data_IF_828175672387
#
_entry.id   IF_828175672387
#
_cell.length_a   1.000
_cell.length_b   1.000
_cell.length_c   1.000
_cell.angle_alpha   90.00
_cell.angle_beta   90.00
_cell.angle_gamma   90.00
#
_symmetry.space_group_name_H-M   'P 1'
#
loop_
_entity.id
_entity.type
_entity.pdbx_description
1 polymer ?
#
# COMPACT_ATOMS: atom_id res chain seq x y z
N UNK A 1 3.80 19.34 -25.62
CA UNK A 1 4.09 19.48 -23.97
C UNK A 1 2.86 19.42 -23.32
N UNK A 2 2.79 19.81 -22.06
CA UNK A 2 1.14 20.31 -21.37
C UNK A 2 0.58 21.06 -22.24
N UNK A 3 1.15 22.49 -22.26
CA UNK A 3 1.12 23.75 -22.87
C UNK A 3 0.34 23.34 -24.68
N UNK A 4 1.08 22.47 -25.68
CA UNK A 4 0.33 22.30 -26.58
C UNK A 4 -1.39 21.75 -26.45
N UNK A 5 -1.48 20.76 -25.57
CA UNK A 5 -2.19 20.22 -25.04
C UNK A 5 -3.75 20.88 -24.43
N UNK A 6 -3.03 21.91 -23.48
CA UNK A 6 -3.50 23.25 -23.15
C UNK A 6 -4.51 23.96 -23.91
N UNK A 7 -3.64 24.28 -25.27
CA UNK A 7 -3.83 25.52 -26.49
C UNK A 7 -5.07 24.78 -27.43
N UNK A 8 -5.14 23.42 -26.92
CA UNK A 8 -6.40 22.47 -27.74
C UNK A 8 -7.63 22.39 -26.83
N UNK A 9 -7.27 21.92 -25.78
CA UNK A 9 -8.20 21.88 -24.41
C UNK A 9 -7.84 22.55 -23.15
N UNK A 10 -8.24 23.77 -23.00
CA UNK A 10 -8.07 24.45 -21.45
C UNK A 10 -8.67 23.99 -20.63
N UNK A 11 -9.51 22.62 -20.33
CA UNK A 11 -9.82 21.89 -19.41
C UNK A 11 -9.10 21.00 -19.19
N UNK A 12 -8.18 20.70 -19.94
CA UNK A 12 -7.65 19.26 -19.71
C UNK A 12 -6.78 19.51 -18.42
N UNK A 13 -6.98 17.70 -17.94
CA UNK A 13 -6.34 17.85 -16.75
C UNK A 13 -4.88 17.13 -17.02
N UNK A 14 -3.92 17.34 -17.11
CA UNK A 14 -2.34 16.85 -17.54
C UNK A 14 -1.84 16.05 -16.35
N UNK A 15 -1.96 14.82 -16.02
CA UNK A 15 -0.68 14.20 -15.38
C UNK A 15 0.16 14.14 -15.37
N UNK A 16 1.67 14.39 -14.75
CA UNK A 16 2.61 13.88 -15.06
C UNK A 16 3.44 12.40 -13.94
N UNK A 17 3.70 11.48 -13.95
CA UNK A 17 4.17 10.27 -12.65
C UNK A 17 5.33 10.11 -13.19
N UNK A 18 6.22 10.97 -12.01
CA UNK A 18 7.77 10.66 -12.11
C UNK A 18 8.20 9.92 -10.80
N UNK A 19 9.55 9.32 -10.71
CA UNK A 19 10.20 9.24 -9.43
C UNK A 19 10.75 10.49 -8.68
N UNK A 20 11.27 11.01 -9.36
CA UNK A 20 11.89 12.34 -8.66
C UNK A 20 11.12 14.32 -8.87
N UNK A 21 10.05 13.76 -9.46
CA UNK A 21 9.30 15.36 -9.49
C UNK A 21 10.13 15.58 -11.08
N UNK A 22 9.11 17.16 -11.32
CA UNK A 22 9.99 17.50 -12.68
C UNK A 22 10.97 18.42 -12.51
N UNK A 23 11.23 19.00 -11.38
CA UNK A 23 12.61 19.62 -11.15
C UNK A 23 13.31 19.01 -9.88
N UNK A 24 14.45 19.72 -9.58
CA UNK A 24 15.85 19.09 -8.96
C UNK A 24 17.21 18.25 -9.41
N UNK A 25 18.08 17.99 -8.51
CA UNK A 25 18.99 17.34 -9.22
C UNK A 25 18.69 16.14 -9.87
N UNK A 26 18.04 15.33 -9.53
CA UNK A 26 17.59 13.94 -10.09
C UNK A 26 16.39 13.98 -11.06
N UNK A 27 15.56 15.24 -11.77
CA UNK A 27 14.64 15.14 -11.84
C UNK A 27 14.92 14.22 -13.31
N UNK A 28 15.91 14.07 -13.90
CA UNK A 28 16.32 13.77 -15.11
C UNK A 28 17.64 12.07 -14.92
N UNK A 29 17.45 11.67 -13.50
CA UNK A 29 18.14 10.64 -13.13
C UNK A 29 17.06 9.43 -13.34
N UNK A 30 17.35 8.13 -13.10
CA UNK A 30 16.84 7.08 -13.24
C UNK A 30 16.52 6.13 -11.88
N UNK A 31 15.40 6.00 -12.01
CA UNK A 31 15.30 5.34 -9.96
C UNK A 31 14.03 4.15 -10.12
N UNK A 32 14.12 4.01 -9.10
CA UNK A 32 12.62 2.67 -8.82
C UNK A 32 12.38 3.28 -7.15
N UNK A 33 11.79 2.33 -6.89
CA UNK A 33 10.88 2.47 -5.89
C UNK A 33 11.92 2.74 -4.64
N UNK A 34 12.39 1.58 -4.14
CA UNK A 34 13.79 1.77 -3.08
C UNK A 34 14.20 3.05 -3.21
N UNK A 35 14.75 3.84 -4.39
CA UNK A 35 15.36 4.87 -4.43
C UNK A 35 15.03 6.03 -4.18
N UNK A 36 14.02 6.38 -4.04
CA UNK A 36 12.60 7.31 -4.06
C UNK A 36 12.15 7.28 -2.13
N UNK A 37 12.23 5.92 -1.76
CA UNK A 37 11.66 5.48 -0.16
C UNK A 37 12.72 5.85 0.19
N UNK A 38 14.30 5.58 -0.15
CA UNK A 38 15.35 6.14 0.35
C UNK A 38 15.43 7.59 0.81
N UNK A 39 15.58 8.32 -0.08
CA UNK A 39 15.93 9.60 0.10
C UNK A 39 14.98 10.65 0.75
N UNK A 40 13.84 9.72 1.32
CA UNK A 40 12.69 10.73 1.71
C UNK A 40 12.98 9.56 3.39
N UNK A 41 13.79 9.07 3.64
CA UNK A 41 14.07 8.15 4.80
C UNK A 41 12.77 7.14 5.17
N UNK A 42 11.78 6.42 4.27
CA UNK A 42 10.89 5.66 4.29
C UNK A 42 11.53 4.79 4.78
N UNK A 43 12.16 4.23 3.75
CA UNK A 43 12.89 2.67 4.21
C UNK A 43 14.20 2.24 5.11
N UNK A 44 14.33 3.83 5.73
CA UNK A 44 15.19 3.50 6.79
C UNK A 44 14.17 3.14 7.94
N UNK A 45 13.18 4.01 7.84
CA UNK A 45 11.86 3.30 8.71
C UNK A 45 11.55 1.57 8.88
N UNK A 46 11.59 1.20 7.97
CA UNK A 46 11.21 -0.49 7.88
C UNK A 46 12.43 -1.53 7.96
N UNK A 47 11.71 -2.22 8.91
CA UNK A 47 12.83 -3.17 8.90
C UNK A 47 12.39 -3.35 10.79
N UNK A 48 13.42 -4.31 11.33
CA UNK A 48 13.84 -4.81 12.90
C UNK A 48 14.89 -3.90 13.26
N UNK A 49 14.89 -3.88 14.70
CA UNK A 49 16.42 -2.80 15.10
C UNK A 49 18.00 -3.36 14.74
N UNK A 50 19.27 -3.29 14.85
CA UNK A 50 20.06 -3.88 14.36
C UNK A 50 20.24 -4.68 13.07
N UNK A 51 18.65 -4.74 11.75
CA UNK A 51 19.04 -5.50 10.30
C UNK A 51 19.13 -4.40 9.87
N UNK A 52 19.46 -4.70 8.60
CA UNK A 52 19.71 -3.79 7.79
C UNK A 52 17.99 -3.42 7.25
N UNK A 53 17.57 -2.11 6.61
CA UNK A 53 16.34 -1.68 5.83
C UNK A 53 15.52 -2.77 5.33
N UNK A 54 14.16 -2.89 5.59
CA UNK A 54 13.47 -3.84 4.44
C UNK A 54 12.52 -2.83 3.54
N UNK A 55 12.44 -3.81 1.93
CA UNK A 55 12.16 -2.78 1.35
C UNK A 55 10.45 -3.58 1.09
N UNK A 56 9.60 -2.99 1.23
CA UNK A 56 8.42 -3.03 1.70
C UNK A 56 7.67 -3.22 0.00
N UNK A 57 8.31 -4.02 -0.79
CA UNK A 57 8.15 -4.39 -2.17
C UNK A 57 7.98 -2.91 -2.54
N UNK A 58 7.41 -2.27 -4.03
CA UNK A 58 6.93 -1.35 -4.32
C UNK A 58 5.93 -0.64 -4.18
N UNK A 59 5.46 -0.95 -2.80
CA UNK A 59 4.13 -0.46 -2.31
C UNK A 59 3.82 0.59 -2.17
N UNK A 60 4.99 1.34 -1.68
CA UNK A 60 5.44 2.88 -0.92
C UNK A 60 5.13 3.77 -1.76
N UNK A 61 6.30 3.43 -2.35
CA UNK A 61 7.02 4.52 -3.89
C UNK A 61 6.00 4.55 -4.55
N UNK A 62 6.02 3.96 -5.99
CA UNK A 62 5.34 3.57 -7.43
C UNK A 62 4.00 3.57 -6.97
N UNK A 63 3.30 2.37 -5.93
CA UNK A 63 1.87 2.13 -5.91
C UNK A 63 1.20 3.26 -5.11
N UNK A 64 1.67 3.82 -3.96
CA UNK A 64 0.88 4.82 -2.80
C UNK A 64 1.05 5.89 -3.03
N UNK A 65 2.66 6.16 -3.15
CA UNK A 65 3.27 7.92 -3.17
C UNK A 65 3.09 8.34 -4.46
N UNK A 66 2.99 7.34 -5.84
CA UNK A 66 2.86 7.67 -7.38
C UNK A 66 1.73 7.45 -7.56
N UNK A 67 0.95 6.04 -7.68
CA UNK A 67 0.19 5.94 -8.46
C UNK A 67 -1.47 6.44 -7.74
N UNK A 68 -1.31 6.71 -6.83
CA UNK A 68 -2.35 6.83 -5.58
C UNK A 68 -2.74 8.43 -5.79
N UNK A 69 -1.65 8.93 -5.65
CA UNK A 69 -1.30 10.27 -5.40
C UNK A 69 -1.56 11.08 -6.71
N UNK A 70 -1.17 10.56 -7.97
CA UNK A 70 -1.89 11.14 -9.03
C UNK A 70 -3.12 10.87 -9.59
N UNK A 71 -3.98 9.44 -9.22
CA UNK A 71 -5.06 9.21 -9.57
C UNK A 71 -5.90 10.41 -8.36
N UNK A 72 -5.43 10.77 -7.58
CA UNK A 72 -6.27 11.50 -6.49
C UNK A 72 -6.05 13.08 -6.62
N UNK A 73 -4.56 13.61 -7.60
CA UNK A 73 -4.42 14.54 -8.00
C UNK A 73 -5.47 15.11 -9.64
N UNK A 74 -5.37 13.89 -10.05
CA UNK A 74 -6.32 13.84 -11.50
C UNK A 74 -7.74 14.08 -10.79
N UNK A 75 -8.22 13.46 -10.14
CA UNK A 75 -9.91 13.59 -9.86
C UNK A 75 -9.98 14.67 -9.12
N UNK A 76 -9.00 15.30 -8.16
CA UNK A 76 -8.95 17.12 -7.51
C UNK A 76 -8.67 17.88 -8.73
N UNK A 77 -8.25 17.19 -10.13
CA UNK A 77 -7.72 18.62 -10.96
C UNK A 77 -9.42 18.92 -11.73
N UNK A 78 -9.82 17.09 -12.10
CA UNK A 78 -11.13 16.88 -12.61
C UNK A 78 -12.14 18.12 -12.43
N UNK A 79 -12.45 18.09 -10.65
CA UNK A 79 -13.64 19.10 -10.18
C UNK A 79 -13.01 20.06 -10.55
N UNK A 80 -11.91 20.84 -10.31
CA UNK A 80 -11.66 21.73 -10.36
C UNK A 80 -12.00 22.51 -11.61
N UNK A 81 -11.38 21.59 -12.65
CA UNK A 81 -11.86 21.79 -14.26
C UNK A 81 -13.44 21.67 -14.21
N UNK A 82 -14.09 21.34 -14.35
CA UNK A 82 -16.12 21.13 -13.77
C UNK A 82 -16.24 22.56 -13.49
N UNK A 83 -15.86 23.30 -12.56
CA UNK A 83 -15.98 24.79 -12.22
C UNK A 83 -15.56 25.84 -12.35
N UNK A 84 -13.93 25.68 -12.54
CA UNK A 84 -13.90 26.78 -13.38
C UNK A 84 -13.15 26.82 -14.83
N UNK A 85 -13.67 25.70 -15.38
CA UNK A 85 -13.44 25.83 -16.96
C UNK A 85 -12.02 25.50 -17.58
N UNK A 86 -11.09 25.51 -16.36
CA UNK A 86 -9.64 25.49 -16.88
C UNK A 86 -8.47 24.24 -16.03
N UNK A 87 -8.41 23.74 -17.10
CA UNK A 87 -7.17 22.64 -16.42
C UNK A 87 -5.97 22.96 -15.76
N UNK A 88 -5.02 21.81 -15.27
CA UNK A 88 -4.04 21.99 -14.89
C UNK A 88 -3.12 20.84 -15.01
N UNK A 89 -1.69 21.15 -14.94
CA UNK A 89 -0.65 19.99 -14.59
C UNK A 89 -0.74 19.49 -13.30
N UNK A 90 -0.87 18.23 -13.17
CA UNK A 90 -0.77 17.51 -11.89
C UNK A 90 0.61 16.57 -11.72
N UNK A 91 1.87 17.07 -11.28
CA UNK A 91 2.81 16.34 -10.82
C UNK A 91 3.17 15.68 -9.71
N UNK A 92 2.41 14.67 -9.75
CA UNK A 92 2.54 13.06 -9.23
C UNK A 92 4.38 12.77 -8.71
N UNK A 93 5.12 12.80 -8.08
CA UNK A 93 6.54 12.52 -7.90
C UNK A 93 6.21 11.69 -6.75
N UNK A 94 6.68 10.87 -6.90
CA UNK A 94 6.93 9.01 -6.02
C UNK A 94 7.22 9.69 -4.75
N UNK A 95 8.96 10.51 -5.17
CA UNK A 95 9.54 11.08 -3.95
C UNK A 95 8.49 12.12 -2.64
N UNK A 96 7.60 12.50 -3.34
CA UNK A 96 6.93 13.36 -2.77
C UNK A 96 5.43 12.72 -1.95
N UNK A 97 5.22 12.04 -2.52
CA UNK A 97 4.06 11.10 -2.00
C UNK A 97 4.49 9.98 -1.24
N UNK A 98 5.53 9.66 -1.29
CA UNK A 98 6.04 8.92 -0.28
C UNK A 98 6.79 9.41 0.89
N UNK A 99 7.16 10.70 1.10
CA UNK A 99 7.19 11.74 1.87
C UNK A 99 5.76 12.26 2.46
N UNK A 100 5.11 12.36 1.81
CA UNK A 100 3.44 13.19 2.20
C UNK A 100 2.86 11.69 3.24
N UNK A 101 3.42 10.26 2.46
CA UNK A 101 2.93 9.12 3.75
C UNK A 101 3.68 9.11 5.40
N UNK A 102 4.74 9.50 5.08
CA UNK A 102 5.81 10.02 5.87
C UNK A 102 5.57 11.13 7.60
N UNK A 103 4.08 11.58 6.89
CA UNK A 103 3.83 13.04 7.34
C UNK A 103 3.76 12.73 9.42
N UNK A 104 2.80 11.65 9.33
CA UNK A 104 2.55 10.67 10.81
C UNK A 104 3.77 10.83 11.88
N UNK A 105 4.54 10.02 11.22
CA UNK A 105 6.36 9.76 11.78
C UNK A 105 7.03 10.83 11.87
N UNK A 106 7.22 11.86 11.50
CA UNK A 106 7.83 13.20 11.51
C UNK A 106 7.26 14.23 12.89
N UNK A 107 5.43 13.77 12.54
CA UNK A 107 4.39 14.40 13.69
C UNK A 107 5.28 13.60 14.91
N UNK A 108 5.04 12.27 15.20
CA UNK A 108 5.45 11.71 16.69
C UNK A 108 7.16 11.98 16.80
N UNK A 109 7.48 11.93 15.99
CA UNK A 109 9.38 12.26 16.73
C UNK A 109 9.12 13.55 17.08
N UNK A 110 8.48 14.84 16.17
CA UNK A 110 8.49 16.04 16.56
C UNK A 110 8.08 16.20 18.18
N UNK A 111 7.28 15.01 18.53
CA UNK A 111 6.26 15.65 19.74
C UNK A 111 7.22 14.83 20.82
N UNK A 112 7.94 14.02 20.48
CA UNK A 112 9.18 12.77 21.22
C UNK A 112 8.14 11.85 21.82
N UNK A 113 7.51 11.38 21.01
CA UNK A 113 6.42 9.72 20.75
C UNK A 113 7.28 8.90 19.79
N UNK A 114 7.73 9.10 19.29
CA UNK A 114 8.78 8.00 18.42
C UNK A 114 10.71 8.66 18.34
N UNK A 115 11.05 7.83 17.98
CA UNK A 115 12.60 8.21 17.48
C UNK A 115 12.71 7.58 16.55
N UNK A 116 13.98 8.23 15.75
CA UNK A 116 14.49 7.88 14.31
C UNK A 116 15.40 6.38 14.73
N UNK A 117 15.37 6.04 15.44
CA UNK A 117 15.70 4.82 15.59
C UNK A 117 15.18 3.57 15.59
N UNK A 118 14.94 2.64 14.00
CA UNK A 118 13.98 1.68 13.44
C UNK A 118 13.95 0.62 14.43
N UNK A 119 12.82 0.05 14.65
CA UNK A 119 12.66 -1.32 15.18
C UNK A 119 12.58 -0.96 16.93
N UNK A 120 12.45 0.20 17.81
CA UNK A 120 12.24 0.91 18.76
C UNK A 120 10.90 1.67 19.21
N UNK A 121 10.34 1.75 18.66
CA UNK A 121 9.20 2.48 18.60
C UNK A 121 7.98 1.87 18.53
N UNK A 122 6.70 2.42 18.67
CA UNK A 122 5.32 1.56 19.04
C UNK A 122 4.65 1.10 17.76
N UNK A 123 4.83 1.36 16.40
CA UNK A 123 4.24 1.12 15.31
C UNK A 123 5.66 0.26 14.18
N UNK A 124 6.48 0.03 14.57
CA UNK A 124 7.98 -0.14 14.01
C UNK A 124 8.71 -1.33 14.33
N UNK A 125 7.76 -2.73 15.48
CA UNK A 125 8.06 -3.76 15.44
C UNK A 125 9.24 -3.78 16.86
N UNK A 126 9.35 -2.50 17.79
CA UNK A 126 9.66 -2.29 18.96
C UNK A 126 8.86 -2.72 20.09
N UNK A 127 7.59 -2.11 20.09
CA UNK A 127 6.44 -2.72 21.08
C UNK A 127 6.19 -4.45 20.95
N UNK A 128 5.69 -5.46 21.89
CA UNK A 128 5.44 -6.13 22.18
C UNK A 128 3.86 -6.44 21.82
N UNK A 129 3.22 -5.23 21.81
CA UNK A 129 1.92 -4.72 21.73
C UNK A 129 1.30 -4.79 20.41
N UNK A 130 2.40 -4.68 19.55
CA UNK A 130 2.59 -4.08 17.88
C UNK A 130 3.41 -5.03 17.35
N UNK A 131 3.39 -6.42 16.17
CA UNK A 131 4.33 -6.98 16.17
C UNK A 131 3.94 -8.87 15.96
N UNK A 132 4.92 -9.24 15.17
CA UNK A 132 4.87 -10.40 14.58
C UNK A 132 5.14 -11.34 15.41
N UNK A 133 5.03 -12.48 15.78
CA UNK A 133 5.56 -13.50 16.29
C UNK A 133 5.27 -15.16 15.92
N UNK A 134 6.55 -16.09 15.88
CA UNK A 134 6.58 -17.33 15.56
C UNK A 134 5.78 -18.53 16.14
N UNK A 135 5.09 -18.88 15.64
CA UNK A 135 4.45 -20.20 15.95
C UNK A 135 4.75 -21.64 16.14
N UNK A 136 4.72 -22.51 16.95
CA UNK A 136 5.22 -24.33 16.98
C UNK A 136 5.20 -24.20 15.44
N UNK A 137 4.86 -24.17 14.61
CA UNK A 137 4.94 -24.87 13.24
C UNK A 137 5.43 -23.96 12.73
N UNK A 138 6.46 -23.11 13.00
CA UNK A 138 7.04 -22.25 12.00
C UNK A 138 6.34 -21.00 11.08
N UNK A 139 5.12 -21.02 11.67
CA UNK A 139 4.26 -19.71 11.05
C UNK A 139 4.05 -18.65 12.01
N UNK A 140 3.51 -17.90 11.34
CA UNK A 140 3.52 -16.29 12.16
C UNK A 140 2.10 -15.80 12.16
N UNK A 141 1.86 -15.29 13.07
CA UNK A 141 0.90 -14.27 13.53
C UNK A 141 1.45 -13.03 14.37
N UNK A 142 0.26 -12.33 13.68
CA UNK A 142 0.07 -10.94 14.39
C UNK A 142 -0.61 -10.53 15.39
N UNK A 143 -0.15 -9.68 16.42
CA UNK A 143 -0.76 -8.50 17.38
C UNK A 143 -0.54 -7.21 17.30
N UNK A 144 -1.85 -6.67 17.18
CA UNK A 144 -1.66 -5.02 17.64
C UNK A 144 -2.20 -4.04 18.69
N UNK A 145 -3.13 -4.75 19.76
CA UNK A 145 -3.51 -4.13 20.39
C UNK A 145 -2.96 -3.33 21.55
N UNK A 146 -3.30 -1.67 20.79
CA UNK A 146 -2.45 -0.43 21.02
C UNK A 146 -2.90 0.26 22.68
N UNK A 147 -4.13 0.05 22.51
CA UNK A 147 -5.43 0.63 23.31
C UNK A 147 -5.50 -0.34 24.82
N UNK A 148 -4.86 -0.22 25.88
CA UNK A 148 -5.14 -1.00 27.01
C UNK A 148 -6.31 -1.68 27.44
N UNK A 149 -7.12 -1.24 26.84
CA UNK A 149 -8.35 -2.49 27.15
C UNK A 149 -8.26 -4.06 25.81
N UNK A 150 -7.88 -3.63 25.06
CA UNK A 150 -7.19 -4.09 23.69
C UNK A 150 -6.33 -5.26 24.43
N UNK A 151 -5.28 -4.87 24.93
CA UNK A 151 -3.89 -5.39 25.76
C UNK A 151 -4.52 -6.15 26.90
N UNK A 152 -5.76 -6.15 27.64
CA UNK A 152 -5.87 -6.60 28.96
C UNK A 152 -6.72 -7.72 28.11
N UNK A 153 -7.40 -7.45 27.39
CA UNK A 153 -8.53 -8.75 26.30
C UNK A 153 -7.23 -9.79 25.87
N UNK A 154 -5.66 -9.32 25.39
CA UNK A 154 -5.50 -10.05 24.98
C UNK A 154 -4.31 -11.05 25.67
N UNK A 155 -3.97 -10.41 26.86
CA UNK A 155 -3.48 -10.55 28.02
C UNK A 155 -4.28 -12.25 28.78
N UNK A 156 -5.60 -11.45 28.98
CA UNK A 156 -6.55 -12.38 29.46
C UNK A 156 -6.63 -13.60 28.30
N UNK A 157 -7.10 -13.54 27.34
CA UNK A 157 -7.03 -14.40 26.28
C UNK A 157 -5.71 -15.84 26.30
N UNK A 158 -4.77 -14.86 26.50
CA UNK A 158 -3.30 -15.82 26.99
C UNK A 158 -3.35 -16.38 28.60
N UNK A 159 -4.15 -16.62 29.28
CA UNK A 159 -3.68 -16.75 30.46
C UNK A 159 -2.63 -15.84 31.34
N UNK A 160 -2.02 -14.78 31.08
CA UNK A 160 -1.06 -14.34 31.58
C UNK A 160 -1.70 -13.20 32.35
N UNK A 161 -1.36 -13.04 33.77
CA UNK A 161 -1.67 -12.34 34.93
C UNK A 161 -0.63 -11.21 34.80
N UNK A 162 -1.28 -9.92 34.19
CA UNK A 162 -0.78 -8.77 34.01
C UNK A 162 0.14 -8.16 34.82
N UNK A 163 0.14 -8.38 35.93
CA UNK A 163 1.22 -8.63 37.21
C UNK A 163 2.15 -8.87 36.87
N UNK A 164 2.43 -9.60 36.12
CA UNK A 164 3.74 -10.58 35.45
C UNK A 164 4.43 -9.67 33.98
N UNK A 165 3.63 -8.91 33.55
CA UNK A 165 4.13 -8.18 32.40
C UNK A 165 4.52 -6.65 33.09
N UNK A 166 5.64 -6.10 32.45
CA UNK A 166 5.85 -4.75 32.37
C UNK A 166 4.89 -3.78 32.16
N UNK A 167 4.87 -2.32 32.69
CA UNK A 167 3.84 -1.77 32.17
C UNK A 167 4.28 -1.78 30.46
N UNK A 168 2.59 -1.63 29.82
CA UNK A 168 2.03 -1.74 28.42
C UNK A 168 3.24 -0.68 27.66
N UNK A 169 3.62 0.61 28.11
CA UNK A 169 3.83 1.85 27.62
C UNK A 169 5.46 1.80 27.98
N UNK A 170 6.13 0.97 28.38
CA UNK A 170 7.50 1.04 28.99
C UNK A 170 8.67 0.64 28.28
N UNK A 171 9.01 1.37 27.84
CA UNK A 171 9.75 0.60 26.00
C UNK A 171 11.34 0.71 26.63
N UNK A 172 11.66 0.38 27.68
CA UNK A 172 12.81 -0.16 28.34
C UNK A 172 12.93 -1.67 28.56
N UNK A 173 11.40 -1.79 28.99
CA UNK A 173 11.40 -3.22 29.01
C UNK A 173 10.27 -4.06 27.82
N UNK A 174 10.37 -3.80 26.94
CA UNK A 174 9.51 -4.52 25.69
C UNK A 174 10.39 -5.68 25.16
N UNK A 175 11.83 -5.93 25.33
CA UNK A 175 12.28 -6.76 25.32
C UNK A 175 11.95 -7.72 25.84
N UNK A 176 11.59 -7.83 27.21
CA UNK A 176 11.54 -8.54 28.38
C UNK A 176 10.15 -9.58 27.35
N UNK A 177 9.11 -8.43 27.63
CA UNK A 177 7.70 -8.74 26.99
C UNK A 177 7.53 -9.27 25.72
N UNK A 178 8.43 -9.14 24.90
CA UNK A 178 8.41 -9.16 23.60
C UNK A 178 9.15 -10.93 24.04
N UNK A 179 9.92 -11.51 24.48
CA UNK A 179 10.31 -12.28 24.38
C UNK A 179 9.61 -13.23 25.34
N UNK A 180 8.87 -12.93 26.35
CA UNK A 180 7.49 -13.74 26.70
C UNK A 180 6.70 -14.05 26.03
N UNK A 181 6.22 -13.04 25.21
CA UNK A 181 5.09 -13.30 23.96
C UNK A 181 5.67 -14.59 23.03
N UNK A 182 6.97 -14.20 22.56
CA UNK A 182 7.47 -15.12 21.50
C UNK A 182 7.70 -16.35 22.20
N UNK A 183 8.20 -16.68 23.17
CA UNK A 183 7.30 -17.87 24.00
C UNK A 183 6.73 -18.61 24.04
N UNK A 184 5.58 -17.72 24.57
CA UNK A 184 4.43 -18.25 24.53
C UNK A 184 3.81 -18.44 22.94
N UNK A 185 3.74 -17.71 22.07
CA UNK A 185 3.08 -18.25 20.89
C UNK A 185 3.45 -19.63 19.95
N UNK A 186 4.99 -19.74 20.45
CA UNK A 186 6.10 -20.93 20.36
C UNK A 186 5.17 -22.55 20.56
N UNK A 187 4.39 -22.32 21.43
CA UNK A 187 3.74 -23.58 22.03
C UNK A 187 2.54 -24.14 21.62
N UNK A 188 1.76 -23.24 20.26
CA UNK A 188 1.02 -23.50 19.65
C UNK A 188 1.51 -23.54 18.34
N UNK A 189 0.50 -24.26 17.70
CA UNK A 189 0.03 -23.93 16.01
C UNK A 189 -0.14 -22.30 15.65
N UNK A 190 -0.32 -22.06 14.55
CA UNK A 190 -0.31 -20.50 13.92
C UNK A 190 -2.66 -20.97 14.38
N UNK A 191 -2.58 -22.25 13.40
CA UNK A 191 -4.27 -22.44 13.24
C UNK A 191 -4.93 -22.09 14.87
N UNK A 192 -4.47 -22.96 15.84
CA UNK A 192 -4.89 -22.96 17.64
C UNK A 192 -4.89 -21.71 17.79
N UNK A 193 -3.99 -20.94 17.77
CA UNK A 193 -4.08 -19.24 18.01
C UNK A 193 -5.18 -18.47 16.98
N UNK A 194 -5.42 -19.30 15.76
CA UNK A 194 -6.33 -18.57 15.40
C UNK A 194 -7.89 -19.06 15.86
N UNK A 195 -8.31 -20.16 16.72
CA UNK A 195 -9.12 -20.62 16.92
C UNK A 195 -9.18 -20.12 18.20
N UNK A 196 -8.30 -19.49 19.05
CA UNK A 196 -8.39 -18.57 20.30
C UNK A 196 -8.75 -17.19 20.27
N UNK A 197 -8.23 -16.55 19.43
CA UNK A 197 -7.98 -15.07 19.52
C UNK A 197 -8.43 -14.41 18.09
N UNK A 198 -8.67 -15.06 16.97
CA UNK A 198 -9.78 -14.51 15.79
C UNK A 198 -10.71 -14.08 16.08
N UNK A 199 -11.27 -12.74 15.10
CA UNK A 199 -12.72 -12.33 15.74
C UNK A 199 -12.76 -11.41 17.17
N UNK A 200 -11.87 -11.61 17.94
CA UNK A 200 -11.64 -10.75 19.29
C UNK A 200 -10.91 -9.49 19.31
N UNK A 201 -11.18 -8.90 20.40
CA UNK A 201 -10.40 -7.52 20.53
C UNK A 201 -9.26 -7.42 20.83
N UNK A 202 -8.55 -8.82 20.87
CA UNK A 202 -7.00 -9.14 20.91
C UNK A 202 -6.44 -8.80 19.92
N UNK A 203 -6.77 -7.89 18.78
CA UNK A 203 -6.49 -7.17 17.37
C UNK A 203 -5.87 -8.15 17.35
N UNK A 204 -5.70 -9.41 16.40
CA UNK A 204 -5.39 -10.55 16.39
C UNK A 204 -5.16 -11.08 14.64
N UNK A 205 -4.29 -11.07 14.21
CA UNK A 205 -4.52 -12.45 12.89
C UNK A 205 -3.77 -13.05 12.86
N UNK A 206 -3.70 -13.95 11.78
CA UNK A 206 -2.55 -15.05 11.19
C UNK A 206 -1.83 -13.88 10.16
N UNK A 207 -0.52 -14.41 9.76
CA UNK A 207 0.35 -14.14 8.61
C UNK A 207 0.32 -14.94 7.58
N UNK A 208 -0.42 -14.67 6.68
CA UNK A 208 -1.01 -15.33 5.65
C UNK A 208 -0.06 -15.24 4.26
N UNK A 209 0.03 -16.57 3.59
CA UNK A 209 1.11 -16.30 2.09
C UNK A 209 -0.06 -15.19 1.05
N UNK A 210 0.33 -15.23 0.04
CA UNK A 210 -0.62 -14.31 -1.04
C UNK A 210 -1.58 -15.82 -1.96
N UNK A 211 -1.43 -16.89 -1.42
CA UNK A 211 -1.99 -18.35 -1.76
C UNK A 211 -3.08 -18.38 -0.95
N UNK A 212 -2.49 -18.03 0.63
CA UNK A 212 -3.54 -18.79 1.47
C UNK A 212 -4.21 -17.38 1.83
N UNK A 213 -4.15 -16.20 1.85
CA UNK A 213 -5.03 -14.58 1.90
C UNK A 213 -6.14 -15.07 1.21
N UNK A 214 -6.55 -15.14 -0.24
CA UNK A 214 -8.07 -15.47 -0.25
C UNK A 214 -9.08 -16.52 0.15
N UNK A 215 -8.37 -17.52 0.80
CA UNK A 215 -8.78 -18.86 1.11
C UNK A 215 -9.43 -18.28 2.73
N UNK A 216 -8.89 -17.54 2.74
CA UNK A 216 -9.09 -17.12 4.88
C UNK A 216 -10.66 -16.28 4.42
N UNK A 217 -11.37 -17.14 5.64
CA UNK A 217 -12.75 -17.17 5.84
C UNK A 217 -13.43 -15.59 5.56
N UNK A 218 -12.77 -14.61 6.35
CA UNK A 218 -12.77 -13.23 6.31
C UNK A 218 -12.71 -12.61 4.83
N UNK A 219 -12.18 -12.98 3.98
CA UNK A 219 -11.61 -12.42 2.33
C UNK A 219 -12.34 -13.16 1.71
N UNK A 220 -12.65 -14.78 1.89
CA UNK A 220 -13.88 -14.85 0.80
C UNK A 220 -14.83 -14.27 1.09
N UNK A 221 -15.30 -14.33 2.30
CA UNK A 221 -16.90 -13.50 2.82
C UNK A 221 -17.03 -12.36 2.27
N UNK A 222 -15.77 -11.37 2.03
CA UNK A 222 -15.60 -10.08 1.75
C UNK A 222 -15.65 -10.35 0.28
N UNK A 223 -15.13 -11.36 -0.31
CA UNK A 223 -14.51 -11.61 -2.31
C UNK A 223 -13.45 -10.08 -2.34
N UNK A 224 -12.92 -10.32 -1.29
CA UNK A 224 -11.62 -9.33 -1.75
C UNK A 224 -10.55 -10.05 -2.62
N UNK A 225 -10.97 -11.06 -3.07
CA UNK A 225 -10.25 -11.52 -4.27
C UNK A 225 -11.03 -11.89 -5.28
N UNK A 226 -11.04 -12.08 -6.29
CA UNK A 226 -11.61 -12.85 -7.67
C UNK A 226 -10.88 -13.33 -8.87
N UNK A 227 -11.44 -14.31 -9.40
CA UNK A 227 -10.75 -14.91 -10.35
C UNK A 227 -11.08 -14.44 -11.63
N UNK A 228 -10.29 -14.32 -12.26
CA UNK A 228 -10.52 -13.73 -13.74
C UNK A 228 -9.83 -14.77 -15.11
N UNK A 229 -10.10 -15.37 -15.98
CA UNK A 229 -9.65 -16.57 -16.53
C UNK A 229 -8.36 -17.23 -15.16
N UNK A 230 -9.36 -18.58 -14.80
CA UNK A 230 -8.40 -18.73 -13.80
C UNK A 230 -7.37 -18.11 -12.92
N UNK A 231 -7.32 -16.58 -12.94
CA UNK A 231 -5.94 -15.89 -12.19
C UNK A 231 -6.90 -15.81 -11.05
N UNK A 232 -6.38 -16.16 -9.90
CA UNK A 232 -7.07 -15.53 -8.63
C UNK A 232 -5.76 -13.71 -8.45
N UNK A 233 -6.71 -12.81 -8.27
CA UNK A 233 -5.90 -11.79 -8.19
C UNK A 233 -7.25 -10.21 -6.87
N UNK A 234 -6.64 -9.48 -6.99
CA UNK A 234 -7.44 -8.92 -5.64
C UNK A 234 -8.49 -7.94 -6.73
N UNK A 235 -9.62 -7.95 -6.15
CA UNK A 235 -11.12 -7.15 -6.68
C UNK A 235 -10.53 -5.94 -6.44
N UNK A 236 -11.40 -5.42 -7.59
CA UNK A 236 -11.05 -3.21 -7.32
C UNK A 236 -11.34 -2.56 -6.42
N UNK A 237 -10.98 -1.49 -5.48
CA UNK A 237 -10.78 -0.88 -4.64
C UNK A 237 -11.01 0.80 -5.02
N UNK A 238 -11.53 1.35 -3.78
CA UNK A 238 -12.92 0.93 -2.79
C UNK A 238 -13.85 0.22 -3.35
N UNK A 239 -14.65 0.03 -2.40
CA UNK A 239 -15.99 -0.50 -2.84
C UNK A 239 -16.90 0.44 -2.52
N UNK A 240 -18.02 0.90 -3.94
CA UNK A 240 -19.17 2.08 -3.41
C UNK A 240 -20.57 1.28 -3.56
N UNK A 241 -21.27 2.09 -2.47
CA UNK A 241 -22.23 1.77 -2.39
C UNK A 241 -23.16 2.09 -3.33
N UNK A 242 -23.39 2.55 -4.63
CA UNK A 242 -24.07 2.57 -6.16
C UNK A 242 -23.52 2.58 -7.29
N UNK A 243 -21.89 2.76 -7.10
CA UNK A 243 -21.48 2.40 -8.27
C UNK A 243 -20.13 1.98 -8.53
N UNK A 244 -20.37 0.66 -8.20
CA UNK A 244 -19.71 -0.57 -8.20
C UNK A 244 -18.85 -0.69 -9.27
N UNK A 245 -17.58 -0.85 -9.48
CA UNK A 245 -16.77 -0.84 -10.64
C UNK A 245 -16.83 -2.23 -11.58
N UNK A 246 -16.58 -2.22 -12.84
CA UNK A 246 -16.68 -3.29 -13.01
C UNK A 246 -15.34 -4.14 -12.74
N UNK A 247 -15.56 -5.90 -12.85
CA UNK A 247 -14.39 -6.29 -12.84
C UNK A 247 -13.24 -6.50 -14.08
N UNK A 248 -12.10 -6.69 -13.42
CA UNK A 248 -10.90 -6.34 -14.20
C UNK A 248 -11.05 -7.31 -15.95
N UNK A 249 -10.61 -7.08 -16.84
CA UNK A 249 -10.98 -8.50 -18.18
C UNK A 249 -9.65 -9.10 -18.17
N UNK A 250 -9.92 -10.07 -18.45
CA UNK A 250 -9.03 -11.23 -18.73
C UNK A 250 -7.90 -10.23 -19.96
N UNK A 251 -6.58 -10.87 -19.60
CA UNK A 251 -5.48 -10.59 -20.53
C UNK A 251 -5.69 -10.35 -22.12
N UNK A 252 -5.77 -9.55 -22.20
CA UNK A 252 -5.80 -9.50 -23.91
C UNK A 252 -4.35 -9.43 -24.53
N UNK A 253 -4.13 -10.60 -25.49
CA UNK A 253 -3.35 -10.55 -26.45
C UNK A 253 -3.26 -9.03 -26.87
N UNK A 254 -1.69 -8.30 -27.18
CA UNK A 254 -1.92 -6.91 -28.10
C UNK A 254 -2.79 -7.19 -29.13
N UNK A 255 -3.96 -6.96 -29.80
CA UNK A 255 -3.99 -7.27 -30.92
C UNK A 255 -3.80 -5.93 -31.28
N UNK A 256 -3.04 -5.92 -32.38
CA UNK A 256 -2.41 -4.50 -33.03
C UNK A 256 -3.57 -4.19 -34.07
N UNK A 257 -4.40 -4.99 -35.06
CA UNK A 257 -5.26 -4.74 -35.64
C UNK A 257 -6.68 -3.83 -35.07
N UNK A 258 -7.18 -4.34 -34.01
CA UNK A 258 -8.41 -4.05 -33.61
C UNK A 258 -8.53 -3.35 -32.36
N UNK A 259 -7.39 -2.78 -31.67
CA UNK A 259 -7.17 -2.08 -30.76
C UNK A 259 -7.01 -0.44 -31.35
N UNK A 260 -6.14 -0.70 -32.25
CA UNK A 260 -5.38 0.86 -33.05
C UNK A 260 -7.01 1.34 -33.85
N UNK A 261 -7.55 0.36 -34.52
CA UNK A 261 -8.63 1.00 -35.21
C UNK A 261 -9.66 0.80 -34.20
N UNK A 262 -9.93 0.85 -33.54
CA UNK A 262 -11.42 0.59 -32.39
C UNK A 262 -10.91 2.45 -31.48
N UNK A 263 -9.76 2.18 -31.28
CA UNK A 263 -9.72 3.51 -30.80
C UNK A 263 -9.61 4.91 -31.46
N UNK A 264 -9.05 4.48 -32.74
CA UNK A 264 -8.96 5.73 -33.77
C UNK A 264 -10.18 6.00 -35.02
N UNK A 265 -11.58 4.75 -34.33
CA UNK A 265 -12.34 4.68 -35.29
C UNK A 265 -13.60 5.82 -34.91
N UNK A 266 -13.65 5.99 -33.80
CA UNK A 266 -14.56 7.45 -33.55
C UNK A 266 -14.06 8.80 -33.70
N UNK A 267 -12.79 8.93 -34.23
CA UNK A 267 -12.10 10.02 -34.84
C UNK A 267 -11.63 9.97 -36.79
N UNK A 268 -11.22 9.34 -37.16
CA UNK A 268 -10.83 9.29 -38.61
C UNK A 268 -11.54 7.57 -39.07
N UNK A 269 -12.02 8.40 -40.39
CA UNK A 269 -12.38 7.22 -41.57
C UNK A 269 -11.75 6.32 -41.44
N UNK A 270 -11.89 4.84 -42.08
CA UNK A 270 -11.13 3.89 -42.41
C UNK A 270 -10.26 3.87 -43.17
N UNK A 271 -10.01 4.40 -43.97
CA UNK A 271 -9.34 5.11 -44.87
C UNK A 271 -8.47 6.00 -45.05
N UNK A 272 -8.71 6.61 -43.85
CA UNK A 272 -7.50 7.22 -43.21
C UNK A 272 -6.78 6.43 -42.32
N UNK A 273 -6.89 5.52 -41.48
CA UNK A 273 -6.78 4.23 -41.06
C UNK A 273 -5.86 3.83 -41.56
N UNK A 274 -6.78 3.31 -42.46
CA UNK A 274 -5.61 2.56 -43.44
C UNK A 274 -4.48 3.09 -44.19
N UNK A 275 -4.64 4.53 -44.40
CA UNK A 275 -3.13 5.25 -45.01
C UNK A 275 -1.88 5.13 -44.39
N UNK A 276 -2.66 5.34 -42.92
CA UNK A 276 -1.17 5.83 -41.48
C UNK A 276 -0.93 4.36 -41.60
N UNK A 277 -1.54 3.00 -42.17
CA UNK A 277 -0.83 1.81 -41.66
C UNK A 277 0.05 1.50 -42.98
N UNK A 278 -0.63 2.31 -43.84
CA UNK A 278 0.09 1.90 -45.35
C UNK A 278 1.76 2.77 -45.07
N UNK A 279 1.88 3.54 -44.28
CA UNK A 279 2.63 4.29 -44.65
C UNK A 279 3.75 4.17 -43.02
N UNK A 280 3.34 2.98 -42.60
CA UNK A 280 3.81 2.55 -41.35
C UNK A 280 3.57 3.36 -40.02
N UNK A 281 2.69 4.43 -39.93
CA UNK A 281 2.82 5.46 -39.13
C UNK A 281 1.58 4.96 -37.82
N UNK A 282 0.90 3.59 -38.70
CA UNK A 282 0.21 2.98 -37.73
C UNK A 282 0.95 1.78 -37.73
N UNK A 283 1.15 0.67 -36.73
CA UNK A 283 1.75 -0.67 -36.82
C UNK A 283 0.88 -1.62 -36.56
#
# INVERSE_FOLDING_TARGET
GPDDCFARNPRLVYGRVTGWGQDGPLAQAAGHDINYISLVGALHAFGRRNQPPTSPLNLIGDFAGGALYLAFGIVCGILEARRSGRGQVVDAAMVDGAASLMTAFHGMVAAGLATHERGTNHLDTGSHFYNVYECADGRWISVAPIEGKFYAELLRRLDIDPATMPPQMDREHWPEAQAKLGALFKTRTRDEWCALLEGTDACFAPVLTTDEAPHHPHNAARRTYVEIDAILQPAPAPRFSRTAPDLPIPPQPPSRDDAAYAALSDWLEPAEIAALRATGTLW
#
